data_IF_778734666410
#
_entry.id   IF_778734666410
#
_cell.length_a   1.000
_cell.length_b   1.000
_cell.length_c   1.000
_cell.angle_alpha   90.00
_cell.angle_beta   90.00
_cell.angle_gamma   90.00
#
_symmetry.space_group_name_H-M   'P 1'
#
loop_
_entity.id
_entity.type
_entity.pdbx_description
1 polymer ?
#
# COMPACT_ATOMS: atom_id res chain seq x y z
N UNK A 1 -35.64 28.18 -25.48
CA UNK A 1 -34.35 28.93 -25.34
C UNK A 1 -33.18 28.62 -25.23
N UNK A 2 -32.23 28.26 -26.01
CA UNK A 2 -31.30 27.68 -26.33
C UNK A 2 -29.58 27.58 -25.17
N UNK A 3 -30.14 28.85 -24.25
CA UNK A 3 -28.78 28.80 -23.02
C UNK A 3 -29.09 27.79 -22.19
N UNK A 4 -30.41 27.03 -21.76
CA UNK A 4 -30.15 26.27 -20.55
C UNK A 4 -29.92 24.58 -20.90
N UNK A 5 -30.09 24.48 -22.68
CA UNK A 5 -29.41 23.11 -23.28
C UNK A 5 -27.83 23.25 -23.05
N UNK A 6 -27.16 24.30 -23.37
CA UNK A 6 -25.87 23.85 -23.23
C UNK A 6 -25.40 23.81 -21.90
N UNK A 7 -26.15 23.97 -21.07
CA UNK A 7 -25.59 23.78 -19.19
C UNK A 7 -25.44 22.01 -18.64
N UNK A 8 -26.68 21.66 -19.59
CA UNK A 8 -27.06 20.43 -19.38
C UNK A 8 -25.77 19.49 -20.12
N UNK A 9 -25.54 20.13 -21.53
CA UNK A 9 -24.61 19.10 -22.16
C UNK A 9 -23.15 19.27 -21.43
N UNK A 10 -22.68 20.30 -20.79
CA UNK A 10 -21.36 20.56 -19.93
C UNK A 10 -21.65 20.16 -19.31
N UNK A 11 -22.47 19.59 -17.89
CA UNK A 11 -22.51 18.65 -16.69
C UNK A 11 -22.81 17.00 -17.47
N UNK A 12 -23.02 16.97 -18.10
CA UNK A 12 -23.35 15.39 -18.72
C UNK A 12 -21.64 15.03 -18.99
N UNK A 13 -20.81 15.77 -19.65
CA UNK A 13 -19.33 15.75 -20.09
C UNK A 13 -18.22 15.56 -18.98
N UNK A 14 -19.05 16.36 -17.49
CA UNK A 14 -18.34 16.42 -16.73
C UNK A 14 -18.33 15.29 -15.52
N UNK A 15 -19.41 14.30 -15.60
CA UNK A 15 -19.74 13.20 -15.06
C UNK A 15 -18.92 11.84 -15.64
N UNK A 16 -18.95 12.35 -17.26
CA UNK A 16 -18.15 10.77 -17.75
C UNK A 16 -16.60 11.10 -17.41
N UNK A 17 -15.70 12.08 -17.07
CA UNK A 17 -14.51 12.02 -16.94
C UNK A 17 -14.16 11.54 -15.52
N UNK A 18 -15.17 11.15 -14.33
CA UNK A 18 -15.18 10.47 -13.54
C UNK A 18 -14.75 9.22 -13.11
N UNK A 19 -15.25 8.67 -14.54
CA UNK A 19 -15.31 7.26 -14.35
C UNK A 19 -14.10 6.30 -14.24
N UNK A 20 -12.67 7.39 -14.76
CA UNK A 20 -11.47 6.72 -14.84
C UNK A 20 -10.36 6.61 -14.44
N UNK A 21 -10.41 7.07 -12.52
CA UNK A 21 -9.48 6.95 -11.63
C UNK A 21 -9.63 5.95 -11.01
N UNK A 22 -8.31 5.33 -10.91
CA UNK A 22 -7.61 4.07 -10.72
C UNK A 22 -7.32 4.42 -8.95
N UNK A 23 -7.29 3.97 -7.83
CA UNK A 23 -6.97 4.05 -6.99
C UNK A 23 -5.53 3.68 -7.05
N UNK A 24 -4.68 4.28 -6.02
CA UNK A 24 -3.25 3.95 -5.48
C UNK A 24 -3.63 2.58 -4.95
N UNK A 25 -2.24 1.52 -5.33
CA UNK A 25 -2.28 0.43 -4.11
C UNK A 25 -1.28 1.11 -2.84
N UNK A 26 -1.44 1.22 -1.85
CA UNK A 26 -0.55 1.21 -0.71
C UNK A 26 -0.42 0.45 0.73
N UNK A 27 0.31 0.71 0.94
CA UNK A 27 0.40 -0.37 2.45
C UNK A 27 1.26 0.78 3.65
N UNK A 28 0.07 0.67 4.39
CA UNK A 28 0.54 1.64 6.17
C UNK A 28 0.71 0.83 7.43
N UNK A 29 2.09 0.45 7.70
CA UNK A 29 2.35 -0.16 8.65
C UNK A 29 2.31 0.86 9.92
N UNK A 30 1.64 0.48 10.81
CA UNK A 30 1.92 1.10 12.08
C UNK A 30 2.37 0.13 13.35
N UNK A 31 3.91 0.77 13.86
CA UNK A 31 4.58 0.06 14.74
C UNK A 31 4.29 0.88 16.56
N UNK A 32 3.55 -0.27 17.12
CA UNK A 32 3.13 -0.07 18.56
C UNK A 32 4.68 -0.82 19.47
N UNK A 33 4.78 -0.13 20.58
CA UNK A 33 5.31 -0.92 21.70
C UNK A 33 4.08 -2.22 22.28
N UNK A 34 4.66 -3.27 23.43
CA UNK A 34 3.68 -3.92 23.79
C UNK A 34 2.18 -2.98 24.40
N UNK A 35 2.61 -1.74 25.57
CA UNK A 35 1.96 -0.89 25.79
C UNK A 35 1.20 0.04 25.39
N UNK A 36 1.01 -0.12 23.98
CA UNK A 36 0.26 0.49 22.83
C UNK A 36 1.23 1.56 21.97
N UNK A 37 2.21 1.78 22.46
CA UNK A 37 3.16 3.74 22.23
C UNK A 37 3.23 3.31 21.07
N UNK A 38 3.26 4.28 20.42
CA UNK A 38 3.77 4.29 18.74
C UNK A 38 5.34 4.47 18.99
N UNK A 39 5.90 3.66 17.57
CA UNK A 39 7.35 4.02 17.97
C UNK A 39 7.66 4.35 16.69
N UNK A 40 8.70 5.79 16.93
CA UNK A 40 9.05 6.41 16.06
C UNK A 40 10.28 6.15 15.29
N UNK A 41 11.05 5.80 14.58
CA UNK A 41 12.28 5.76 13.99
C UNK A 41 12.29 4.28 13.72
N UNK A 42 11.49 3.40 13.52
CA UNK A 42 11.61 1.68 13.44
C UNK A 42 11.57 1.60 11.71
N UNK A 43 12.68 0.60 11.96
CA UNK A 43 12.74 0.56 10.06
C UNK A 43 11.91 -0.69 9.94
N UNK A 44 11.04 -0.18 8.86
CA UNK A 44 10.22 -1.55 8.33
C UNK A 44 10.55 -1.63 6.96
N UNK A 45 10.99 -3.25 6.57
CA UNK A 45 10.97 -3.76 5.32
C UNK A 45 10.02 -4.57 4.61
N UNK A 46 9.41 -4.24 3.78
CA UNK A 46 8.68 -4.73 2.73
C UNK A 46 9.40 -5.79 1.57
N UNK A 47 9.07 -7.14 1.63
CA UNK A 47 9.81 -7.92 0.68
C UNK A 47 8.54 -8.78 -0.03
N UNK A 48 8.39 -8.99 -1.28
CA UNK A 48 7.71 -9.92 -2.01
C UNK A 48 8.36 -11.49 -1.70
N UNK A 49 7.16 -12.20 -1.64
CA UNK A 49 7.27 -13.47 -1.35
C UNK A 49 6.52 -14.25 -2.58
N UNK A 50 8.14 -14.83 -3.40
CA UNK A 50 7.58 -15.11 -4.93
C UNK A 50 6.67 -16.59 -4.63
N UNK A 51 6.24 -16.68 -5.67
CA UNK A 51 5.16 -17.60 -5.89
C UNK A 51 5.75 -19.16 -6.08
N UNK A 52 6.13 -20.33 -5.42
CA UNK A 52 6.16 -21.49 -5.74
C UNK A 52 6.23 -21.78 -6.70
N UNK A 53 7.24 -21.96 -7.58
CA UNK A 53 7.27 -22.66 -9.26
C UNK A 53 7.21 -21.78 -10.36
N UNK A 54 7.64 -20.66 -9.89
CA UNK A 54 7.82 -19.29 -10.90
C UNK A 54 9.09 -19.54 -11.77
N UNK A 55 9.83 -19.65 -12.88
CA UNK A 55 10.92 -20.28 -13.38
C UNK A 55 10.93 -18.32 -13.91
N UNK A 56 11.82 -17.78 -13.64
CA UNK A 56 12.69 -16.50 -14.59
C UNK A 56 11.73 -15.40 -14.06
N UNK A 57 12.17 -14.15 -14.49
CA UNK A 57 11.46 -12.35 -14.18
C UNK A 57 10.88 -12.23 -12.88
N UNK A 58 11.23 -12.72 -11.44
CA UNK A 58 11.12 -12.54 -10.29
C UNK A 58 10.67 -10.82 -10.06
N UNK A 59 10.09 -10.10 -10.18
CA UNK A 59 9.98 -8.89 -9.60
C UNK A 59 9.79 -9.21 -8.06
N UNK A 60 11.54 -8.74 -7.83
CA UNK A 60 11.76 -8.08 -6.52
C UNK A 60 11.42 -6.98 -5.76
N UNK A 61 10.61 -7.14 -4.83
CA UNK A 61 9.68 -6.46 -4.13
C UNK A 61 11.02 -5.93 -2.67
N UNK A 62 11.51 -4.80 -2.45
CA UNK A 62 12.39 -4.79 -1.58
C UNK A 62 12.23 -3.55 -1.12
N UNK A 63 11.59 -3.04 -0.41
CA UNK A 63 11.04 -1.43 0.15
C UNK A 63 11.64 -1.10 1.65
N UNK A 64 12.25 -0.18 1.77
CA UNK A 64 12.60 0.02 3.08
C UNK A 64 11.93 1.28 3.66
N UNK A 65 11.25 1.51 4.84
CA UNK A 65 11.20 2.94 5.35
C UNK A 65 11.60 3.08 7.18
N UNK A 66 11.51 4.13 7.40
CA UNK A 66 11.62 4.67 8.76
C UNK A 66 10.27 4.93 9.38
N UNK A 67 9.65 4.24 10.38
CA UNK A 67 8.58 5.53 10.87
C UNK A 67 8.74 6.55 11.38
N UNK A 68 7.66 7.52 10.77
CA UNK A 68 7.45 8.79 11.16
C UNK A 68 7.21 8.84 13.15
N UNK A 69 7.02 9.86 13.21
CA UNK A 69 6.62 10.54 14.98
C UNK A 69 5.16 9.46 15.62
N UNK A 70 4.33 9.12 14.29
CA UNK A 70 2.77 8.90 14.89
C UNK A 70 3.08 6.60 14.77
N UNK A 71 5.00 6.09 14.72
CA UNK A 71 4.35 5.01 14.41
C UNK A 71 4.28 4.62 13.12
N UNK A 72 4.40 5.54 11.82
CA UNK A 72 4.18 4.70 10.68
C UNK A 72 4.92 4.58 9.73
N UNK A 73 4.72 3.84 8.61
CA UNK A 73 5.61 3.64 7.54
C UNK A 73 4.97 3.50 6.64
N UNK A 74 4.78 4.44 5.19
CA UNK A 74 4.21 4.38 4.50
C UNK A 74 4.64 4.05 3.40
N UNK A 75 4.16 2.88 2.32
CA UNK A 75 4.58 2.80 0.72
C UNK A 75 3.68 2.44 -0.02
N UNK A 76 4.40 3.59 -1.30
CA UNK A 76 3.32 3.45 -2.79
C UNK A 76 3.54 1.86 -3.22
N UNK A 77 2.54 0.91 -3.38
CA UNK A 77 3.19 -0.52 -3.83
C UNK A 77 2.29 -0.18 -5.13
N UNK A 78 2.09 0.89 -6.26
CA UNK A 78 1.55 0.65 -7.31
C UNK A 78 2.55 0.32 -8.34
N UNK A 79 4.14 0.02 -8.10
CA UNK A 79 5.17 -0.95 -9.05
C UNK A 79 4.97 -2.00 -8.88
N UNK A 80 4.36 -2.89 -7.97
CA UNK A 80 4.33 -4.64 -7.46
C UNK A 80 3.31 -4.78 -8.76
N UNK A 81 2.14 -4.28 -8.63
CA UNK A 81 1.28 -4.63 -10.07
C UNK A 81 1.67 -4.35 -11.33
N UNK A 82 1.72 -5.45 -12.53
CA UNK A 82 1.84 -4.74 -13.90
C UNK A 82 0.46 -4.22 -14.05
N UNK A 83 0.04 -4.11 -15.65
CA UNK A 83 -0.88 -3.70 -16.25
C UNK A 83 -1.36 -5.12 -16.63
N UNK A 84 -2.19 -5.15 -16.30
CA UNK A 84 -2.94 -6.63 -16.73
C UNK A 84 -2.87 -8.06 -15.69
N UNK A 85 -2.25 -7.43 -14.64
CA UNK A 85 -2.48 -8.37 -13.16
C UNK A 85 -3.43 -7.60 -12.48
N UNK A 86 -4.58 -8.74 -12.34
CA UNK A 86 -5.40 -8.38 -11.02
C UNK A 86 -5.02 -9.33 -9.70
N UNK A 87 -5.01 -9.37 -8.86
CA UNK A 87 -5.44 -10.35 -7.71
C UNK A 87 -4.35 -9.90 -6.49
N UNK A 88 -4.39 -10.44 -6.03
CA UNK A 88 -3.70 -10.74 -4.14
C UNK A 88 -2.37 -10.75 -4.19
N UNK A 89 -1.17 -9.71 -4.03
CA UNK A 89 0.52 -10.04 -3.93
C UNK A 89 0.57 -10.17 -2.35
N UNK A 90 1.37 -11.19 -1.86
CA UNK A 90 1.75 -11.39 -0.56
C UNK A 90 2.88 -10.94 -0.35
N UNK A 91 3.42 -9.98 0.73
CA UNK A 91 4.53 -9.52 1.35
C UNK A 91 4.99 -9.92 2.46
N UNK A 92 6.53 -9.87 2.72
CA UNK A 92 6.45 -10.22 4.14
C UNK A 92 6.73 -8.38 4.80
N UNK A 93 6.50 -8.31 5.98
CA UNK A 93 6.70 -7.11 6.46
C UNK A 93 7.28 -7.52 7.93
N UNK A 94 8.69 -6.45 8.18
CA UNK A 94 9.59 -6.78 8.91
C UNK A 94 10.02 -5.41 9.54
N UNK A 95 9.27 -5.26 11.22
CA UNK A 95 9.58 -3.59 11.70
C UNK A 95 10.85 -4.12 12.59
N UNK A 96 11.74 -3.16 13.17
CA UNK A 96 12.69 -3.28 14.21
C UNK A 96 13.33 -2.17 14.48
N UNK A 97 13.60 -1.92 15.57
CA UNK A 97 14.15 -0.75 16.37
C UNK A 97 14.96 -1.26 18.00
N UNK A 98 16.05 -1.36 17.94
CA UNK A 98 16.71 -1.72 19.38
C UNK A 98 16.94 -3.14 19.40
N UNK A 99 16.86 -4.13 18.86
CA UNK A 99 16.86 -5.37 19.37
C UNK A 99 15.08 -5.95 19.28
N UNK A 100 14.64 -5.17 19.03
CA UNK A 100 12.97 -5.48 18.86
C UNK A 100 12.75 -5.52 17.53
N UNK A 101 11.97 -6.69 17.40
CA UNK A 101 10.96 -7.41 15.90
C UNK A 101 10.05 -8.05 15.88
N UNK A 102 9.41 -7.32 14.97
CA UNK A 102 7.66 -7.77 15.07
C UNK A 102 7.93 -8.26 13.14
N UNK A 103 7.11 -8.82 12.61
CA UNK A 103 7.15 -9.62 11.40
C UNK A 103 5.45 -10.28 10.81
N UNK A 104 5.15 -9.72 10.12
CA UNK A 104 4.08 -10.37 9.56
C UNK A 104 4.22 -10.46 8.00
N UNK A 105 2.76 -11.27 7.53
CA UNK A 105 2.58 -11.89 6.24
C UNK A 105 1.34 -10.91 5.83
N UNK A 106 1.54 -10.09 4.35
CA UNK A 106 0.25 -9.39 4.38
C UNK A 106 -0.22 -9.79 3.55
N UNK A 107 -1.58 -9.98 2.67
CA UNK A 107 -2.00 -9.79 1.32
C UNK A 107 -2.83 -8.87 1.09
N UNK A 108 -2.02 -8.40 -0.03
CA UNK A 108 -1.87 -6.71 -0.40
C UNK A 108 -3.56 -6.41 -1.10
N UNK A 109 -4.08 -5.95 -1.11
CA UNK A 109 -5.24 -5.85 -2.08
C UNK A 109 -5.25 -4.64 -3.10
N UNK A 110 -5.06 -4.92 -4.35
CA UNK A 110 -5.01 -3.95 -4.93
C UNK A 110 -5.92 -2.43 -5.27
N UNK A 111 -5.46 -1.34 -5.64
CA UNK A 111 -6.46 -0.36 -5.80
C UNK A 111 -6.87 0.24 -4.24
N UNK A 112 -6.32 -0.34 -3.13
CA UNK A 112 -6.55 0.00 -1.75
C UNK A 112 -5.18 0.69 -0.72
N UNK A 113 -5.99 0.95 0.22
CA UNK A 113 -4.53 1.61 1.07
C UNK A 113 -4.89 0.52 2.32
N UNK A 114 -3.61 -0.10 1.68
CA UNK A 114 -4.19 -1.46 3.05
C UNK A 114 -2.90 -1.42 4.61
N UNK A 115 -3.27 -1.83 5.40
CA UNK A 115 -2.86 -1.21 6.70
C UNK A 115 -2.39 -3.03 7.40
N UNK A 116 -1.26 -2.28 8.49
CA UNK A 116 -0.91 -3.65 8.98
C UNK A 116 -0.57 -2.87 10.41
N UNK A 117 -0.88 -3.60 11.36
CA UNK A 117 -0.20 -3.41 13.28
C UNK A 117 0.29 -4.24 13.57
N UNK A 118 1.48 -3.52 14.29
CA UNK A 118 2.53 -4.63 13.97
C UNK A 118 2.99 -4.24 15.53
N UNK A 119 3.17 -5.24 16.68
CA UNK A 119 3.92 -4.57 17.98
C UNK A 119 5.49 -5.41 18.21
N UNK A 120 5.98 -4.45 18.60
CA UNK A 120 7.46 -5.14 18.85
C UNK A 120 7.83 -6.06 19.79
N UNK A 121 8.49 -6.63 19.96
CA UNK A 121 8.77 -7.49 21.10
C UNK A 121 10.03 -7.90 21.16
#
# INVERSE_FOLDING_TARGET
MPKRFACLLGFLIMTLSSCYKTSPTSLRVEVKTELGSAVAGAIVEVKGVPPENVDGNLIIVDYEEATNGNGIAFFNLDDIYKPGQSGVAIVEVKAQKLGLVAEETVNLIEEIDNRVDMVLQ
#
